data_IF_385272827888
#
_entry.id   IF_385272827888
#
_cell.length_a   1.000
_cell.length_b   1.000
_cell.length_c   1.000
_cell.angle_alpha   90.00
_cell.angle_beta   90.00
_cell.angle_gamma   90.00
#
_symmetry.space_group_name_H-M   'P 1'
#
loop_
_entity.id
_entity.type
_entity.pdbx_description
1 polymer ?
#
# COMPACT_ATOMS: atom_id res chain seq x y z
N UNK A 1 8.97 51.71 57.08
CA UNK A 1 9.39 50.79 55.73
C UNK A 1 8.49 49.96 55.21
N UNK A 2 8.33 49.47 54.39
CA UNK A 2 7.95 48.82 53.15
C UNK A 2 7.42 50.11 51.89
N UNK A 3 8.00 49.62 51.28
CA UNK A 3 8.04 50.33 49.82
C UNK A 3 6.88 49.20 48.70
N UNK A 4 6.26 49.74 48.38
CA UNK A 4 5.37 49.28 47.73
C UNK A 4 5.85 49.49 46.52
N UNK A 5 6.55 48.31 45.36
CA UNK A 5 6.53 48.84 43.88
C UNK A 5 5.44 48.43 42.97
N UNK A 6 5.32 49.65 42.09
CA UNK A 6 4.40 49.54 41.20
C UNK A 6 4.53 48.50 39.73
N UNK A 7 4.16 47.46 39.22
CA UNK A 7 4.95 46.98 37.90
C UNK A 7 4.12 47.91 36.68
N UNK A 8 4.62 48.22 35.79
CA UNK A 8 4.23 48.76 34.94
C UNK A 8 3.40 47.70 33.84
N UNK A 9 2.06 47.60 33.47
CA UNK A 9 1.46 46.98 32.31
C UNK A 9 1.89 47.19 31.05
N UNK A 10 2.51 46.55 30.29
CA UNK A 10 2.93 46.84 28.83
C UNK A 10 1.75 45.99 27.97
N UNK A 11 1.03 46.98 27.47
CA UNK A 11 -0.24 45.96 26.54
C UNK A 11 -0.01 46.47 25.19
N UNK A 12 1.02 44.90 24.21
CA UNK A 12 0.97 44.97 22.94
C UNK A 12 -0.25 44.70 22.39
N UNK A 13 -0.14 45.87 20.93
CA UNK A 13 -1.01 45.16 20.11
C UNK A 13 -0.93 44.82 19.32
N UNK A 14 -1.00 43.02 18.67
CA UNK A 14 -0.57 42.43 17.36
C UNK A 14 -1.63 43.24 16.17
N UNK A 15 -1.04 43.74 15.29
CA UNK A 15 -2.26 43.89 13.71
C UNK A 15 -2.07 42.88 13.47
N UNK A 16 -2.90 42.07 13.13
CA UNK A 16 -2.60 41.11 11.98
C UNK A 16 -2.92 41.78 10.55
N UNK A 17 -2.50 41.71 9.88
CA UNK A 17 -2.61 41.96 8.43
C UNK A 17 -3.38 40.54 8.10
N UNK A 18 -4.40 40.73 7.18
CA UNK A 18 -5.10 39.95 6.12
C UNK A 18 -4.03 39.26 5.11
N UNK A 19 -3.97 38.02 4.99
CA UNK A 19 -2.77 37.24 3.59
C UNK A 19 -4.00 37.34 2.78
N UNK A 20 -3.56 37.57 1.79
CA UNK A 20 -4.78 36.94 0.18
C UNK A 20 -4.93 35.73 0.11
N UNK A 21 -6.12 35.12 0.34
CA UNK A 21 -6.39 33.95 0.17
C UNK A 21 -6.93 33.54 -1.35
N UNK A 22 -5.90 33.00 -2.38
CA UNK A 22 -5.92 32.74 -3.47
C UNK A 22 -7.30 31.31 -3.53
N UNK A 23 -8.35 31.24 -4.09
CA UNK A 23 -9.44 30.93 -4.98
C UNK A 23 -8.95 30.11 -5.83
N UNK A 24 -8.81 28.48 -5.76
CA UNK A 24 -8.93 27.82 -7.44
C UNK A 24 -10.11 27.39 -7.46
N UNK A 25 -10.69 28.05 -8.74
CA UNK A 25 -11.73 27.72 -9.86
C UNK A 25 -11.84 27.11 -10.63
N UNK A 26 -12.07 25.96 -10.89
CA UNK A 26 -12.25 25.36 -12.71
C UNK A 26 -12.90 25.99 -13.56
N UNK A 27 -11.82 26.62 -14.24
CA UNK A 27 -12.23 27.88 -15.74
C UNK A 27 -12.38 26.43 -16.87
N UNK A 28 -13.82 26.77 -17.40
CA UNK A 28 -14.05 26.29 -19.03
C UNK A 28 -13.32 27.32 -19.82
N UNK A 29 -12.97 28.21 -18.77
CA UNK A 29 -12.65 29.74 -19.92
C UNK A 29 -10.91 29.76 -19.35
N UNK A 30 -10.60 30.29 -20.67
CA UNK A 30 -8.21 29.99 -20.10
C UNK A 30 -8.45 31.76 -19.69
N UNK A 31 -7.41 31.35 -18.46
CA UNK A 31 -7.15 32.34 -17.89
C UNK A 31 -6.85 33.97 -18.26
N UNK A 32 -6.11 33.66 -19.12
CA UNK A 32 -5.92 34.97 -20.25
C UNK A 32 -7.31 35.91 -20.16
N UNK A 33 -8.53 35.42 -20.33
CA UNK A 33 -10.02 36.25 -21.30
C UNK A 33 -10.19 36.51 -19.55
N UNK A 34 -9.94 36.08 -18.40
CA UNK A 34 -10.48 36.73 -17.33
C UNK A 34 -9.70 37.86 -16.16
N UNK A 35 -8.52 37.67 -16.81
CA UNK A 35 -7.69 38.22 -15.87
C UNK A 35 -6.97 39.56 -16.66
N UNK A 36 -6.82 40.01 -18.04
CA UNK A 36 -6.92 40.51 -18.88
C UNK A 36 -4.95 40.17 -18.13
N UNK A 37 -3.83 41.02 -19.03
CA UNK A 37 -2.54 41.04 -19.88
C UNK A 37 -1.85 40.82 -18.50
N UNK A 38 -2.04 40.92 -17.35
CA UNK A 38 -1.40 41.50 -15.91
C UNK A 38 -1.14 40.49 -15.13
N UNK A 39 -1.68 38.89 -15.28
CA UNK A 39 -1.82 38.24 -14.10
C UNK A 39 -0.83 37.03 -14.52
N UNK A 40 0.03 36.61 -13.36
CA UNK A 40 0.49 35.10 -13.20
C UNK A 40 -0.35 34.14 -13.32
N UNK A 41 -0.83 33.23 -14.67
CA UNK A 41 -1.52 32.42 -14.54
C UNK A 41 -0.66 30.92 -14.78
N UNK A 42 -1.12 30.03 -13.68
CA UNK A 42 -0.57 28.56 -13.47
C UNK A 42 -2.25 27.79 -14.34
N UNK A 43 -1.91 27.03 -15.25
CA UNK A 43 -2.67 26.03 -16.10
C UNK A 43 -2.34 24.85 -15.54
N UNK A 44 -2.99 23.98 -14.88
CA UNK A 44 -2.46 22.60 -14.85
C UNK A 44 -3.83 22.02 -15.81
N UNK A 45 -3.29 20.81 -16.62
CA UNK A 45 -4.82 19.77 -17.37
C UNK A 45 -4.23 18.44 -16.99
N UNK A 46 -4.89 17.63 -16.45
CA UNK A 46 -5.29 16.35 -16.14
C UNK A 46 -5.40 15.14 -17.88
N UNK A 47 -4.68 14.85 -18.67
CA UNK A 47 -4.87 14.01 -19.80
C UNK A 47 -4.67 12.51 -18.69
N UNK A 48 -5.08 11.46 -19.43
CA UNK A 48 -5.11 10.28 -19.01
C UNK A 48 -3.63 9.50 -18.83
N UNK A 49 -2.53 10.35 -19.27
CA UNK A 49 -1.18 9.78 -19.22
C UNK A 49 -0.25 10.64 -17.75
N UNK A 50 -1.14 11.56 -17.59
CA UNK A 50 -0.37 12.22 -16.03
C UNK A 50 -0.62 13.75 -16.00
N UNK A 51 -0.35 14.62 -14.94
CA UNK A 51 -0.58 15.99 -14.53
C UNK A 51 0.45 16.38 -15.08
N UNK A 52 -0.26 17.51 -16.31
CA UNK A 52 1.52 18.58 -16.73
C UNK A 52 0.43 20.17 -16.12
N UNK A 53 2.18 20.45 -15.27
CA UNK A 53 1.84 21.95 -15.06
C UNK A 53 2.97 22.89 -15.79
N UNK A 54 2.43 23.71 -16.24
CA UNK A 54 2.80 25.03 -16.87
C UNK A 54 2.59 26.23 -16.31
N UNK A 55 3.83 26.72 -16.09
CA UNK A 55 4.11 28.69 -15.81
C UNK A 55 4.56 29.32 -17.04
N UNK A 56 3.61 30.15 -16.86
CA UNK A 56 4.59 31.21 -17.83
C UNK A 56 4.41 32.46 -17.76
N UNK A 57 4.96 33.44 -17.75
CA UNK A 57 5.24 34.66 -17.67
C UNK A 57 4.62 35.01 -18.85
N UNK A 58 4.02 35.71 -19.29
CA UNK A 58 3.43 36.36 -20.99
C UNK A 58 4.49 37.70 -20.61
N UNK A 59 5.33 38.03 -21.50
CA UNK A 59 5.41 39.70 -21.57
C UNK A 59 5.34 39.61 -23.29
N UNK A 60 4.71 40.69 -23.66
CA UNK A 60 4.44 41.27 -25.33
C UNK A 60 5.52 41.11 -25.81
N UNK A 61 5.05 40.13 -26.75
CA UNK A 61 6.06 40.25 -27.95
C UNK A 61 4.92 39.62 -29.33
N UNK A 62 4.91 40.45 -30.47
CA UNK A 62 4.10 40.08 -31.55
C UNK A 62 4.16 38.72 -31.90
N UNK A 63 2.64 38.17 -32.63
CA UNK A 63 2.79 36.84 -32.91
C UNK A 63 2.92 36.91 -34.28
N UNK A 64 4.04 35.94 -34.67
CA UNK A 64 3.94 35.50 -35.84
C UNK A 64 3.82 33.63 -36.39
N UNK A 65 2.31 33.58 -36.91
CA UNK A 65 2.12 32.56 -37.34
C UNK A 65 3.07 32.54 -38.30
N UNK A 66 3.31 30.67 -38.18
CA UNK A 66 3.47 30.04 -39.67
C UNK A 66 2.70 28.79 -39.85
N UNK A 67 2.33 28.37 -40.40
CA UNK A 67 1.72 27.07 -41.53
C UNK A 67 3.31 26.80 -42.35
N UNK A 68 3.18 25.74 -42.46
CA UNK A 68 4.47 25.09 -43.05
C UNK A 68 4.43 23.21 -42.91
N UNK A 69 3.56 22.37 -43.11
CA UNK A 69 3.48 21.96 -44.67
C UNK A 69 4.85 20.32 -44.44
N UNK A 70 4.14 19.15 -44.63
CA UNK A 70 4.60 17.89 -44.44
C UNK A 70 5.83 17.72 -45.55
N UNK A 71 6.37 17.13 -45.67
CA UNK A 71 7.81 16.53 -46.65
C UNK A 71 7.67 14.79 -46.74
N UNK A 72 7.52 14.54 -47.99
CA UNK A 72 6.87 12.97 -48.36
C UNK A 72 8.65 12.22 -48.04
N UNK A 73 8.94 10.77 -47.67
CA UNK A 73 10.31 10.39 -47.78
C UNK A 73 10.90 10.05 -48.54
N UNK A 74 12.09 10.38 -48.45
CA UNK A 74 13.32 10.33 -49.53
C UNK A 74 13.36 8.54 -49.36
N UNK A 75 13.76 8.42 -50.50
CA UNK A 75 14.42 6.65 -51.10
C UNK A 75 16.19 6.76 -51.01
N UNK A 76 16.52 6.13 -50.16
CA UNK A 76 17.68 5.22 -50.51
C UNK A 76 18.69 4.64 -49.24
N UNK A 77 18.59 3.53 -48.83
CA UNK A 77 20.19 2.85 -48.45
C UNK A 77 19.54 1.34 -48.26
N UNK A 78 20.23 0.36 -49.45
CA UNK A 78 20.71 -0.55 -48.79
C UNK A 78 19.94 -1.91 -47.89
N UNK A 79 19.63 -3.01 -48.82
CA UNK A 79 19.47 -3.98 -48.33
C UNK A 79 20.86 -5.05 -47.16
N UNK A 80 20.23 -4.53 -45.94
CA UNK A 80 21.10 -6.03 -45.46
C UNK A 80 19.49 -6.82 -44.06
N UNK A 81 19.91 -8.16 -44.76
CA UNK A 81 19.46 -9.60 -44.37
C UNK A 81 19.94 -9.44 -43.12
N UNK A 82 18.82 -9.54 -41.52
CA UNK A 82 19.07 -9.78 -40.23
C UNK A 82 19.23 -11.39 -40.31
N UNK A 83 20.70 -11.82 -40.40
CA UNK A 83 20.70 -13.35 -39.97
C UNK A 83 20.22 -13.69 -38.45
N UNK A 84 18.77 -14.44 -38.62
CA UNK A 84 18.24 -14.98 -37.07
C UNK A 84 19.37 -16.16 -36.67
N UNK A 85 19.65 -15.98 -35.39
CA UNK A 85 20.20 -16.84 -34.83
C UNK A 85 19.89 -18.41 -34.46
N UNK A 86 20.59 -18.91 -34.74
CA UNK A 86 19.54 -20.54 -34.54
C UNK A 86 19.64 -21.05 -32.94
N UNK A 87 18.64 -21.59 -32.36
CA UNK A 87 18.45 -22.29 -31.33
C UNK A 87 19.61 -23.60 -31.25
N UNK A 88 19.83 -23.39 -30.34
CA UNK A 88 20.51 -25.07 -30.17
C UNK A 88 19.43 -26.15 -30.25
N UNK A 89 19.67 -27.23 -30.88
CA UNK A 89 18.70 -28.64 -31.00
C UNK A 89 18.25 -29.18 -29.72
N UNK A 90 17.19 -29.05 -29.67
CA UNK A 90 16.53 -30.07 -27.96
C UNK A 90 16.40 -31.04 -27.85
N UNK A 91 17.58 -31.12 -26.22
CA UNK A 91 18.08 -32.19 -26.10
C UNK A 91 16.72 -32.82 -25.90
N UNK A 92 17.11 -34.25 -25.95
CA UNK A 92 16.45 -35.62 -25.85
C UNK A 92 15.51 -35.38 -24.55
N UNK A 93 14.82 -35.13 -24.43
CA UNK A 93 13.80 -34.98 -23.09
C UNK A 93 13.73 -36.91 -22.97
N UNK A 94 14.65 -37.31 -21.28
CA UNK A 94 14.22 -38.96 -21.39
C UNK A 94 12.60 -39.03 -20.69
N UNK A 95 12.22 -39.84 -21.57
CA UNK A 95 10.70 -39.86 -21.80
C UNK A 95 10.02 -40.32 -20.03
N UNK A 96 9.41 -39.48 -19.21
CA UNK A 96 9.09 -39.45 -18.17
C UNK A 96 7.65 -40.56 -18.18
N UNK A 97 7.10 -40.88 -16.91
CA UNK A 97 6.53 -42.32 -17.11
C UNK A 97 4.93 -41.93 -16.73
N UNK A 98 4.49 -40.62 -17.15
CA UNK A 98 3.07 -40.14 -17.18
C UNK A 98 2.38 -39.75 -18.73
N UNK A 99 2.99 -40.04 -19.35
CA UNK A 99 2.70 -40.10 -20.95
C UNK A 99 2.58 -41.84 -21.66
N UNK A 100 1.50 -42.77 -21.25
CA UNK A 100 1.38 -43.80 -22.10
C UNK A 100 0.06 -43.86 -21.77
N UNK A 101 -0.92 -43.68 -22.30
CA UNK A 101 -1.96 -44.02 -22.10
C UNK A 101 -2.08 -45.56 -23.58
N UNK A 102 -1.67 -46.40 -22.74
CA UNK A 102 -1.19 -47.59 -23.26
C UNK A 102 -2.92 -47.92 -24.01
N UNK A 103 -3.68 -48.33 -25.04
CA UNK A 103 -4.87 -49.10 -24.89
C UNK A 103 -4.59 -50.83 -25.01
N UNK A 104 -5.19 -51.06 -24.68
CA UNK A 104 -5.04 -52.56 -23.82
C UNK A 104 -6.62 -53.32 -24.38
N UNK A 105 -6.54 -54.41 -24.14
CA UNK A 105 -8.14 -55.23 -24.30
C UNK A 105 -8.62 -55.46 -23.42
N UNK A 106 -9.83 -55.53 -23.06
CA UNK A 106 -10.70 -55.94 -21.77
C UNK A 106 -10.38 -57.08 -21.65
N UNK A 107 -9.69 -57.85 -20.39
CA UNK A 107 -9.55 -58.98 -19.50
C UNK A 107 -8.07 -59.42 -19.45
N UNK A 108 -7.36 -58.54 -20.27
CA UNK A 108 -5.82 -59.23 -20.14
C UNK A 108 -5.37 -58.77 -18.99
N UNK A 109 -4.00 -59.41 -18.59
CA UNK A 109 -3.13 -59.02 -17.42
C UNK A 109 -2.16 -58.51 -18.03
N UNK A 110 -1.59 -57.07 -17.78
CA UNK A 110 -0.66 -56.43 -18.16
C UNK A 110 0.70 -57.14 -17.56
N UNK A 111 1.94 -57.07 -17.93
CA UNK A 111 3.07 -57.23 -17.50
C UNK A 111 3.13 -56.80 -15.79
N UNK A 112 2.35 -55.57 -15.95
CA UNK A 112 3.26 -54.71 -14.52
C UNK A 112 2.10 -55.31 -13.54
N UNK A 113 1.62 -56.37 -13.68
CA UNK A 113 0.41 -56.93 -12.92
C UNK A 113 -0.99 -56.38 -12.77
N UNK A 114 -1.42 -55.34 -13.64
CA UNK A 114 -2.43 -54.41 -13.24
C UNK A 114 -3.50 -55.30 -14.20
N UNK A 115 -4.87 -55.11 -13.73
CA UNK A 115 -5.74 -55.50 -14.73
C UNK A 115 -6.40 -54.35 -15.26
N UNK A 116 -6.88 -54.47 -17.12
CA UNK A 116 -7.59 -53.38 -17.46
C UNK A 116 -9.23 -53.63 -17.56
N UNK A 117 -9.80 -53.33 -16.76
CA UNK A 117 -11.43 -53.60 -16.15
C UNK A 117 -12.15 -53.23 -17.12
N UNK A 118 -11.57 -51.54 -18.04
CA UNK A 118 -12.73 -50.79 -19.03
C UNK A 118 -12.21 -50.90 -20.49
N UNK A 119 -10.84 -51.24 -20.56
CA UNK A 119 -10.75 -51.47 -21.77
C UNK A 119 -9.82 -50.02 -22.47
N UNK A 120 -9.63 -49.16 -21.53
CA UNK A 120 -9.09 -47.74 -21.59
C UNK A 120 -8.14 -47.50 -20.71
N UNK A 121 -8.21 -47.67 -19.65
CA UNK A 121 -7.02 -47.49 -18.45
C UNK A 121 -6.33 -48.69 -17.62
N UNK A 122 -5.06 -48.70 -17.39
CA UNK A 122 -4.24 -49.41 -16.84
C UNK A 122 -4.52 -49.00 -15.71
N UNK A 123 -5.00 -49.02 -14.49
CA UNK A 123 -4.33 -48.95 -12.98
C UNK A 123 -3.69 -49.55 -12.40
N UNK A 124 -2.42 -49.02 -13.15
CA UNK A 124 -0.98 -49.34 -12.13
C UNK A 124 -0.99 -48.99 -10.67
N UNK A 125 -0.69 -49.89 -9.87
CA UNK A 125 -0.80 -50.25 -8.29
C UNK A 125 0.65 -48.88 -7.83
N UNK A 126 0.30 -48.12 -7.06
CA UNK A 126 1.18 -47.24 -6.64
C UNK A 126 2.73 -47.69 -6.85
N UNK A 127 3.05 -47.15 -7.16
CA UNK A 127 5.30 -46.67 -7.72
C UNK A 127 5.61 -47.29 -5.58
N UNK A 128 5.61 -48.67 -5.38
CA UNK A 128 7.01 -49.30 -4.46
C UNK A 128 7.97 -48.96 -5.03
N UNK A 129 8.52 -47.79 -4.98
CA UNK A 129 10.04 -47.30 -5.15
C UNK A 129 10.17 -46.27 -3.79
N UNK A 130 11.51 -46.60 -3.07
CA UNK A 130 11.36 -45.55 -2.34
C UNK A 130 11.74 -44.26 -2.59
N UNK A 131 10.36 -43.33 -2.20
CA UNK A 131 10.60 -41.88 -2.60
C UNK A 131 11.92 -41.23 -2.67
N UNK A 132 12.37 -40.74 -3.88
CA UNK A 132 13.23 -40.33 -4.23
C UNK A 132 13.60 -39.31 -3.11
N UNK A 133 14.29 -38.67 -2.13
CA UNK A 133 14.30 -37.98 -1.26
C UNK A 133 13.84 -36.66 -1.84
N UNK A 134 12.96 -36.04 -1.55
CA UNK A 134 12.96 -34.45 -1.75
C UNK A 134 14.12 -33.68 -2.13
N UNK A 135 14.00 -32.99 -3.19
CA UNK A 135 15.31 -32.80 -3.53
C UNK A 135 14.81 -31.20 -2.48
N UNK A 136 16.48 -31.70 -2.05
CA UNK A 136 16.48 -30.70 -0.84
C UNK A 136 16.58 -28.67 -1.59
N UNK A 137 15.22 -28.52 -0.79
CA UNK A 137 14.59 -27.15 -0.94
C UNK A 137 15.89 -26.24 -0.95
N UNK A 138 16.03 -25.16 -1.61
CA UNK A 138 17.57 -24.71 -2.72
C UNK A 138 17.90 -24.35 -1.27
N UNK A 139 18.69 -24.38 -0.34
CA UNK A 139 19.54 -24.07 0.49
C UNK A 139 19.83 -22.75 0.18
N UNK A 140 19.28 -21.88 1.09
CA UNK A 140 19.41 -20.29 1.06
C UNK A 140 20.72 -20.26 1.48
N UNK A 141 21.52 -19.88 0.26
CA UNK A 141 22.94 -19.73 0.88
C UNK A 141 23.35 -18.49 2.02
N UNK A 142 23.47 -18.70 2.75
CA UNK A 142 23.95 -18.05 3.95
C UNK A 142 25.14 -17.15 3.35
N UNK A 143 25.32 -17.01 2.36
CA UNK A 143 26.27 -15.53 2.00
C UNK A 143 26.53 -14.49 3.31
N UNK A 144 27.51 -14.56 3.90
CA UNK A 144 27.57 -13.61 5.21
C UNK A 144 27.30 -12.35 4.36
N UNK A 145 26.19 -12.00 5.20
CA UNK A 145 25.43 -11.19 4.15
C UNK A 145 24.68 -10.07 4.67
N UNK A 146 23.77 -8.76 4.38
CA UNK A 146 22.88 -8.02 5.23
C UNK A 146 22.45 -8.23 6.11
N UNK A 147 22.37 -8.11 7.54
CA UNK A 147 21.93 -9.29 8.42
C UNK A 147 20.28 -7.67 8.96
N UNK A 148 19.59 -8.15 9.75
CA UNK A 148 18.21 -7.69 9.88
C UNK A 148 18.64 -6.33 10.87
N UNK A 149 20.05 -6.26 11.48
CA UNK A 149 20.55 -5.36 12.52
C UNK A 149 21.16 -4.25 11.28
N UNK A 150 21.71 -4.55 10.44
CA UNK A 150 22.07 -3.57 9.34
C UNK A 150 21.13 -2.48 8.97
N UNK A 151 19.80 -3.39 8.52
CA UNK A 151 18.48 -2.47 7.81
C UNK A 151 18.11 -1.82 8.77
N UNK A 152 18.22 -2.06 10.37
CA UNK A 152 17.63 -1.47 11.39
C UNK A 152 17.20 -0.13 11.14
N UNK A 153 18.32 0.17 10.97
CA UNK A 153 18.42 2.47 10.66
C UNK A 153 17.65 3.00 9.52
N UNK A 154 17.30 1.86 8.85
CA UNK A 154 16.33 2.14 7.52
C UNK A 154 15.30 2.04 7.58
N UNK A 155 14.72 1.30 9.07
CA UNK A 155 12.87 1.36 9.42
C UNK A 155 12.16 2.89 8.74
N UNK A 156 11.42 2.81 8.39
CA UNK A 156 10.62 4.42 7.90
C UNK A 156 9.74 4.30 9.10
N UNK A 157 9.32 5.53 9.64
CA UNK A 157 8.45 5.34 11.29
C UNK A 157 7.20 6.79 10.80
N UNK A 158 7.07 6.18 9.38
CA UNK A 158 5.84 7.43 8.72
C UNK A 158 4.61 6.65 9.32
N UNK A 159 3.98 5.33 9.38
CA UNK A 159 2.96 4.76 9.80
C UNK A 159 2.30 5.57 11.54
N UNK A 160 0.67 5.74 10.95
CA UNK A 160 -0.20 6.04 12.59
C UNK A 160 -1.47 5.23 12.32
N UNK A 161 -1.94 5.00 13.42
CA UNK A 161 -2.94 4.71 13.80
C UNK A 161 -3.90 5.67 13.64
N UNK A 162 -4.55 5.18 13.27
CA UNK A 162 -6.55 5.87 13.08
C UNK A 162 -7.62 4.70 13.52
N UNK A 163 -9.10 5.81 14.01
CA UNK A 163 -9.90 4.35 14.40
C UNK A 163 -11.13 5.02 13.92
N UNK A 164 -12.24 4.55 13.70
CA UNK A 164 -13.55 4.46 13.44
C UNK A 164 -14.58 4.07 14.42
N UNK A 165 -15.44 5.24 15.46
CA UNK A 165 -14.92 6.85 15.07
C UNK A 165 -13.42 7.40 15.62
N UNK A 166 -13.45 8.45 15.03
CA UNK A 166 -12.19 9.07 15.56
C UNK A 166 -12.08 9.49 16.86
N UNK A 167 -11.12 8.47 17.56
CA UNK A 167 -10.14 8.69 18.64
C UNK A 167 -11.20 8.40 20.18
N UNK A 168 -12.57 8.09 19.55
CA UNK A 168 -13.51 7.37 20.04
C UNK A 168 -14.23 6.18 20.27
N UNK A 169 -14.59 4.91 21.19
CA UNK A 169 -15.27 4.48 21.18
C UNK A 169 -16.73 4.19 22.22
N UNK A 170 -17.73 3.62 21.89
CA UNK A 170 -18.90 3.10 22.62
C UNK A 170 -18.38 1.46 23.50
N UNK A 171 -18.90 1.70 24.89
CA UNK A 171 -19.08 0.50 25.30
C UNK A 171 -19.60 -0.53 24.40
N UNK A 172 -19.56 -1.65 24.42
CA UNK A 172 -20.24 -2.97 23.90
C UNK A 172 -20.05 -3.03 22.21
N UNK A 173 -19.79 -1.59 21.85
CA UNK A 173 -20.05 -1.44 20.16
C UNK A 173 -18.50 -1.61 19.53
N UNK A 174 -18.23 -2.29 18.06
CA UNK A 174 -17.09 -2.24 17.36
C UNK A 174 -16.33 -0.91 17.05
N UNK A 175 -15.42 -0.51 17.59
CA UNK A 175 -14.35 0.04 17.17
C UNK A 175 -13.66 -0.36 15.86
N UNK A 176 -13.51 0.38 14.84
CA UNK A 176 -12.67 -0.67 13.63
C UNK A 176 -11.15 0.55 13.95
N UNK A 177 -10.37 -0.21 14.07
CA UNK A 177 -8.72 0.72 13.53
C UNK A 177 -8.12 0.05 12.81
N UNK A 178 -7.02 1.33 12.45
CA UNK A 178 -7.03 1.00 11.01
C UNK A 178 -5.58 1.76 11.25
N UNK A 179 -4.17 1.56 10.27
CA UNK A 179 -3.09 2.32 9.61
C UNK A 179 -2.80 2.27 8.57
N UNK A 180 -2.28 3.19 8.41
CA UNK A 180 -1.40 3.85 6.19
C UNK A 180 -0.42 3.15 6.42
N UNK A 181 -0.07 2.12 7.33
CA UNK A 181 1.69 1.14 6.92
C UNK A 181 1.63 0.74 6.02
N UNK A 182 2.30 0.84 5.08
CA UNK A 182 2.34 0.47 3.39
C UNK A 182 3.89 -0.15 3.38
N UNK A 183 4.19 -0.93 1.70
CA UNK A 183 5.48 -1.00 1.73
C UNK A 183 6.42 0.25 1.34
N UNK A 184 7.64 0.64 1.69
CA UNK A 184 8.20 1.55 1.58
C UNK A 184 9.76 0.89 1.25
N UNK A 185 10.13 1.78 0.34
CA UNK A 185 11.85 1.63 -0.20
C UNK A 185 12.27 3.09 0.40
N UNK A 186 13.63 2.74 1.22
CA UNK A 186 14.42 3.68 1.34
C UNK A 186 15.67 3.65 0.74
N UNK A 187 16.09 4.60 1.02
CA UNK A 187 17.04 5.20 0.00
C UNK A 187 18.44 5.66 1.13
N UNK A 188 19.92 4.95 1.01
CA UNK A 188 20.75 5.22 1.93
C UNK A 188 22.03 4.13 1.61
N UNK A 189 22.91 4.28 2.55
CA UNK A 189 24.20 3.40 2.40
C UNK A 189 24.23 2.00 3.66
N UNK A 190 24.42 1.35 2.46
CA UNK A 190 24.21 -0.22 3.47
C UNK A 190 25.82 -0.90 3.52
N UNK A 191 26.35 -1.01 5.08
CA UNK A 191 27.64 -1.66 4.37
C UNK A 191 28.94 -0.82 3.99
N UNK A 192 28.77 0.73 3.58
CA UNK A 192 29.73 1.87 3.06
C UNK A 192 29.39 1.85 1.51
N UNK A 193 27.96 0.88 1.12
CA UNK A 193 27.89 1.04 -0.25
C UNK A 193 26.60 1.90 -0.62
N UNK A 194 26.07 2.74 -1.43
CA UNK A 194 24.76 2.76 -1.94
C UNK A 194 23.73 1.96 -1.90
N UNK A 195 22.69 1.97 -1.30
CA UNK A 195 21.94 0.58 -1.73
C UNK A 195 20.77 1.33 -1.23
N UNK A 196 19.37 0.34 -1.20
CA UNK A 196 18.06 0.67 -0.99
C UNK A 196 17.83 -0.59 -0.48
N UNK A 197 16.42 0.18 0.49
CA UNK A 197 16.10 -0.90 1.89
C UNK A 197 14.48 -1.17 1.44
N UNK A 198 14.00 -2.42 1.45
CA UNK A 198 12.33 -2.09 0.96
C UNK A 198 11.92 -2.96 2.60
N UNK A 199 10.96 -2.23 3.20
CA UNK A 199 10.36 -2.82 4.16
C UNK A 199 8.47 -3.55 3.32
N UNK A 200 8.22 -4.12 3.57
CA UNK A 200 7.15 -4.93 3.14
C UNK A 200 6.40 -5.69 4.85
N UNK A 201 5.00 -4.31 5.13
CA UNK A 201 4.55 -4.92 6.49
C UNK A 201 4.08 -6.34 5.91
N UNK A 202 3.90 -7.50 7.16
CA UNK A 202 3.69 -8.43 6.66
C UNK A 202 2.85 -9.14 8.45
N UNK A 203 2.46 -8.16 8.91
CA UNK A 203 1.70 -8.74 10.40
C UNK A 203 1.80 -7.49 11.06
N UNK A 204 0.40 -7.32 11.53
CA UNK A 204 -0.06 -5.90 12.47
C UNK A 204 -0.78 -6.80 13.91
N UNK A 205 0.34 -6.32 14.70
CA UNK A 205 -0.44 -6.70 16.15
C UNK A 205 -0.44 -5.92 17.25
N UNK A 206 -2.08 -5.37 17.35
CA UNK A 206 -2.58 -4.20 18.22
C UNK A 206 -2.54 -4.64 19.75
N UNK A 207 -2.32 -3.95 20.32
CA UNK A 207 -2.95 -3.53 21.96
C UNK A 207 -3.34 -2.86 22.21
N UNK A 208 -4.94 -3.42 22.68
CA UNK A 208 -6.06 -2.59 22.45
C UNK A 208 -6.02 -1.76 23.87
N UNK A 209 -5.12 -2.16 24.59
CA UNK A 209 -5.02 -0.89 26.22
C UNK A 209 -5.76 -1.38 27.15
N UNK A 210 -6.51 -2.53 27.14
CA UNK A 210 -7.23 -2.87 28.12
C UNK A 210 -6.84 -4.51 28.43
N UNK A 211 -5.77 -5.08 28.19
CA UNK A 211 -4.53 -6.31 28.55
C UNK A 211 -5.29 -7.10 27.31
N UNK A 212 -6.18 -7.13 26.04
CA UNK A 212 -6.14 -7.80 24.97
C UNK A 212 -5.25 -7.47 23.71
N UNK A 213 -4.86 -8.23 23.15
CA UNK A 213 -4.50 -7.77 21.69
C UNK A 213 -5.05 -8.66 20.91
N UNK A 214 -4.54 -8.47 19.25
CA UNK A 214 -5.32 -9.23 18.31
C UNK A 214 -4.18 -8.88 17.12
N UNK A 215 -4.05 -9.63 16.31
CA UNK A 215 -2.75 -10.08 15.08
C UNK A 215 -3.28 -10.23 13.98
N UNK A 216 -3.41 -9.75 13.04
CA UNK A 216 -3.51 -9.44 11.57
C UNK A 216 -2.91 -9.78 11.03
N UNK A 217 -3.58 -9.51 9.35
CA UNK A 217 -2.45 -10.01 8.35
C UNK A 217 -2.61 -8.32 7.90
N UNK A 218 -3.38 -7.82 7.58
CA UNK A 218 -3.72 -6.06 6.99
C UNK A 218 -3.93 -4.78 7.72
N UNK A 219 -3.42 -3.81 7.04
CA UNK A 219 -3.47 -2.46 7.71
C UNK A 219 -5.10 -2.55 8.08
N UNK A 220 -5.66 -2.89 7.87
CA UNK A 220 -7.10 -2.95 8.06
C UNK A 220 -7.54 -1.71 7.07
N UNK A 221 -9.24 -1.21 6.88
CA UNK A 221 -9.93 -1.06 5.67
C UNK A 221 -11.25 0.32 6.91
N UNK A 222 -11.17 1.66 6.53
CA UNK A 222 -12.57 1.99 6.63
C UNK A 222 -13.58 1.57 6.48
N UNK A 223 -14.92 1.62 6.99
CA UNK A 223 -16.06 1.20 6.56
C UNK A 223 -16.68 1.77 5.23
N UNK A 224 -16.04 2.76 4.89
CA UNK A 224 -16.63 3.43 3.73
C UNK A 224 -15.88 2.63 2.15
N UNK A 225 -14.39 2.49 2.85
CA UNK A 225 -13.85 0.99 1.97
C UNK A 225 -14.30 0.41 1.43
N UNK A 226 -14.80 -0.41 2.50
CA UNK A 226 -15.38 -2.09 2.65
C UNK A 226 -16.89 -2.15 2.35
N UNK A 227 -17.76 -0.48 2.33
CA UNK A 227 -19.20 -0.06 1.86
C UNK A 227 -19.62 -0.87 2.96
N UNK A 228 -19.29 -0.40 4.51
CA UNK A 228 -20.47 -0.97 5.52
C UNK A 228 -20.96 0.45 5.99
N UNK A 229 -21.98 0.08 6.85
CA UNK A 229 -22.10 1.03 7.79
C UNK A 229 -21.43 1.16 9.30
N UNK A 230 -21.23 2.38 9.62
CA UNK A 230 -20.68 2.79 11.25
C UNK A 230 -20.75 1.50 12.24
N UNK A 231 -20.16 1.02 13.00
CA UNK A 231 -19.90 0.07 13.97
C UNK A 231 -20.31 -1.28 13.33
N UNK A 232 -20.08 -1.07 12.11
CA UNK A 232 -20.00 -2.72 11.66
C UNK A 232 -18.46 -3.30 12.22
N UNK A 233 -17.92 -4.98 12.35
CA UNK A 233 -17.02 -5.56 12.44
C UNK A 233 -15.99 -5.67 11.08
N UNK A 234 -15.34 -5.89 11.52
CA UNK A 234 -14.24 -5.46 10.42
C UNK A 234 -13.02 -6.54 10.98
N UNK A 235 -12.45 -7.02 9.78
CA UNK A 235 -11.08 -7.43 10.69
C UNK A 235 -10.24 -6.81 11.87
N UNK A 236 -9.94 -5.59 11.62
CA UNK A 236 -9.62 -4.80 12.67
C UNK A 236 -10.45 -4.19 13.58
N UNK A 237 -11.64 -4.70 13.74
CA UNK A 237 -12.38 -4.06 14.89
C UNK A 237 -12.05 -4.40 16.07
N UNK A 238 -12.21 -4.10 16.69
CA UNK A 238 -12.41 -4.19 18.71
C UNK A 238 -13.49 -3.90 19.44
N UNK A 239 -13.90 -4.82 20.40
CA UNK A 239 -14.49 -4.14 21.44
C UNK A 239 -14.33 -4.12 23.03
N UNK A 240 -14.35 -2.69 23.33
CA UNK A 240 -14.58 -2.87 24.66
C UNK A 240 -15.20 -2.84 25.55
N UNK A 241 -15.75 -3.23 26.55
CA UNK A 241 -16.23 -3.67 27.62
C UNK A 241 -16.73 -3.10 29.12
N UNK A 242 -15.66 -1.73 28.71
CA UNK A 242 -15.88 -0.73 30.07
C UNK A 242 -15.34 0.38 29.73
N UNK A 243 -16.32 1.58 30.25
CA UNK A 243 -15.81 2.98 29.93
C UNK A 243 -14.07 3.00 30.10
N UNK A 244 -14.03 4.26 29.59
CA UNK A 244 -12.74 5.14 30.12
C UNK A 244 -11.54 5.00 29.06
N UNK A 245 -10.33 5.91 29.01
CA UNK A 245 -9.27 5.72 28.21
C UNK A 245 -8.52 4.31 28.04
N UNK A 246 -7.85 3.94 26.67
CA UNK A 246 -7.34 3.06 26.43
C UNK A 246 -6.19 3.67 25.38
N UNK A 247 -5.18 3.47 25.47
CA UNK A 247 -4.11 3.54 25.09
C UNK A 247 -3.95 1.92 23.83
N UNK A 248 -3.96 2.59 22.53
CA UNK A 248 -3.84 1.59 21.49
C UNK A 248 -2.18 2.17 21.15
N UNK A 249 -1.31 0.78 21.18
CA UNK A 249 -0.12 0.41 20.20
C UNK A 249 -0.58 -0.24 19.39
N UNK A 250 0.60 -0.03 18.20
CA UNK A 250 0.62 -1.22 16.97
C UNK A 250 1.53 -1.59 16.86
N UNK A 251 2.26 -2.98 17.09
CA UNK A 251 3.42 -3.47 16.42
C UNK A 251 3.20 -4.18 15.16
N UNK A 252 4.19 -3.28 13.86
CA UNK A 252 4.15 -3.68 12.62
C UNK A 252 5.78 -4.68 12.88
N UNK A 253 5.53 -5.99 11.63
CA UNK A 253 6.51 -6.83 11.49
C UNK A 253 7.00 -6.49 10.29
N UNK A 254 7.83 -6.28 9.98
CA UNK A 254 8.00 -5.70 8.39
C UNK A 254 9.49 -6.96 7.53
N UNK A 255 8.81 -7.25 6.75
CA UNK A 255 9.54 -8.22 6.03
C UNK A 255 11.18 -7.81 5.13
N UNK A 256 12.57 -7.45 5.44
CA UNK A 256 12.87 -6.29 5.00
C UNK A 256 13.70 -7.20 3.50
N UNK A 257 14.14 -6.35 2.39
CA UNK A 257 14.85 -7.11 1.38
C UNK A 257 15.43 -5.69 0.98
N UNK A 258 16.53 -6.11 0.41
CA UNK A 258 18.18 -4.63 0.18
C UNK A 258 18.06 -5.35 -1.47
N UNK A 259 18.93 -3.74 -2.08
CA UNK A 259 19.53 -4.16 -3.36
C UNK A 259 20.86 -2.52 -3.39
N UNK A 260 22.03 -3.42 -3.94
CA UNK A 260 22.68 -2.66 -4.27
C UNK A 260 22.97 -2.14 -5.89
N UNK A 261 22.94 -0.76 -6.02
CA UNK A 261 23.67 -0.33 -7.48
C UNK A 261 22.29 -0.46 -8.12
N UNK A 262 21.20 -0.76 -7.86
CA UNK A 262 19.95 -1.03 -8.77
C UNK A 262 19.78 -2.66 -9.23
N UNK A 263 20.37 -3.97 -8.74
CA UNK A 263 20.39 -4.73 -9.00
C UNK A 263 19.08 -5.63 -8.15
N UNK A 264 19.36 -6.66 -8.85
CA UNK A 264 17.91 -7.56 -7.92
C UNK A 264 17.53 -7.51 -6.29
N UNK A 265 16.19 -7.55 -5.34
CA UNK A 265 16.01 -7.05 -4.80
C UNK A 265 17.02 -8.64 -4.39
N UNK A 266 17.40 -8.93 -2.76
CA UNK A 266 17.74 -9.90 -1.80
C UNK A 266 17.10 -10.03 -0.87
N UNK A 267 16.06 -10.91 -0.11
CA UNK A 267 15.23 -10.74 0.95
C UNK A 267 16.57 -10.84 2.30
N UNK A 268 15.72 -10.36 3.09
CA UNK A 268 16.73 -10.36 4.47
C UNK A 268 16.12 -11.67 5.80
N UNK A 269 16.18 -12.73 5.90
CA UNK A 269 15.83 -13.51 6.55
C UNK A 269 15.29 -13.31 8.21
N UNK A 270 13.97 -13.50 8.17
CA UNK A 270 13.12 -12.80 9.83
C UNK A 270 12.44 -11.80 9.49
N UNK A 271 12.10 -10.62 10.00
CA UNK A 271 11.60 -9.78 10.58
C UNK A 271 11.55 -8.68 11.33
N UNK A 272 11.11 -7.49 11.42
CA UNK A 272 11.93 -6.38 11.91
C UNK A 272 10.40 -5.29 12.65
N UNK A 273 9.94 -5.93 13.75
CA UNK A 273 9.39 -5.47 14.56
C UNK A 273 9.37 -3.58 14.83
N UNK A 274 7.85 -2.85 14.41
CA UNK A 274 7.88 -1.49 14.87
C UNK A 274 7.02 -1.07 15.25
N UNK A 275 7.16 -0.47 16.31
CA UNK A 275 6.15 0.09 17.30
C UNK A 275 5.61 1.23 16.47
N UNK A 276 4.20 1.86 16.61
CA UNK A 276 3.40 2.84 16.47
C UNK A 276 2.43 3.08 17.49
N UNK A 277 2.22 4.58 18.15
CA UNK A 277 1.54 4.99 19.36
C UNK A 277 2.42 5.35 20.53
N UNK A 278 1.46 5.42 21.02
CA UNK A 278 0.40 5.07 21.81
C UNK A 278 -0.46 6.11 20.94
N UNK A 279 -2.05 6.02 20.45
CA UNK A 279 -2.90 6.71 20.88
C UNK A 279 -4.13 6.13 21.61
N UNK A 280 -4.94 7.63 22.08
CA UNK A 280 -6.12 6.96 23.43
C UNK A 280 -7.09 7.11 22.35
N UNK A 281 -7.89 6.26 22.86
CA UNK A 281 -9.25 5.68 22.60
C UNK A 281 -10.27 6.16 23.71
N UNK A 282 -11.00 6.96 23.85
CA UNK A 282 -12.26 7.50 25.10
C UNK A 282 -13.31 6.56 24.73
N UNK A 283 -13.27 5.32 25.54
CA UNK A 283 -14.51 4.89 25.56
C UNK A 283 -15.67 5.46 26.59
N UNK A 284 -16.77 5.56 25.91
CA UNK A 284 -18.09 6.23 26.24
C UNK A 284 -19.06 5.67 26.17
N UNK A 285 -20.02 6.00 27.38
CA UNK A 285 -21.14 5.14 27.15
C UNK A 285 -22.17 5.67 26.43
N UNK A 286 -22.84 4.98 25.67
CA UNK A 286 -24.04 5.69 24.71
C UNK A 286 -25.47 5.64 25.57
N UNK A 287 -25.80 6.76 25.52
CA UNK A 287 -27.47 6.62 26.25
C UNK A 287 -28.39 7.21 25.10
N UNK A 288 -29.23 6.33 25.16
CA UNK A 288 -30.39 7.13 23.87
C UNK A 288 -31.70 7.26 24.59
N UNK A 289 -32.30 8.72 24.15
CA UNK A 289 -33.32 9.15 24.89
C UNK A 289 -34.60 9.20 23.97
N UNK A 290 -35.58 9.14 24.27
CA UNK A 290 -36.08 9.06 23.37
C UNK A 290 -36.90 11.17 23.26
N UNK A 291 -36.79 10.91 21.98
CA UNK A 291 -36.99 13.56 21.73
C UNK A 291 -38.60 13.27 20.76
N UNK A 292 -38.75 14.36 21.45
CA UNK A 292 -40.32 14.16 20.47
C UNK A 292 -40.09 14.80 18.89
N UNK A 293 -40.24 14.14 18.22
CA UNK A 293 -40.10 14.18 16.50
C UNK A 293 -38.74 13.97 15.98
N UNK A 294 -38.55 13.90 15.31
CA UNK A 294 -37.35 13.57 14.09
C UNK A 294 -36.66 15.06 14.16
N UNK A 295 -35.47 14.34 14.40
CA UNK A 295 -33.91 15.53 14.19
C UNK A 295 -34.40 16.70 13.15
N UNK A 296 -33.95 17.60 12.82
CA UNK A 296 -34.16 18.79 12.09
C UNK A 296 -35.36 19.57 12.09
N UNK A 297 -36.68 18.98 12.32
CA UNK A 297 -37.68 19.61 12.60
C UNK A 297 -38.12 20.17 13.73
N UNK A 298 -39.30 21.52 12.98
CA UNK A 298 -39.65 22.28 14.41
C UNK A 298 -40.34 22.01 15.46
N UNK A 299 -39.93 20.89 15.81
CA UNK A 299 -40.41 19.78 17.04
C UNK A 299 -39.72 18.95 17.74
N UNK A 300 -38.57 19.08 16.69
CA UNK A 300 -37.51 18.37 17.84
C UNK A 300 -37.00 18.57 19.14
N UNK A 301 -37.37 17.54 19.90
CA UNK A 301 -36.97 17.41 21.21
C UNK A 301 -35.33 17.72 21.50
N UNK A 302 -35.23 18.17 22.89
CA UNK A 302 -33.77 17.98 23.77
C UNK A 302 -33.00 17.19 22.74
N UNK A 303 -31.75 17.47 21.90
CA UNK A 303 -30.69 16.48 21.98
C UNK A 303 -30.95 15.89 19.94
N UNK A 304 -31.71 16.57 19.72
CA UNK A 304 -31.52 16.68 18.45
C UNK A 304 -31.64 18.46 17.83
#
# INVERSE_FOLDING_TARGET
MRLRLLAPVVVLFIAIAPAPIAHAETAETPCNFKFGSGGVCTTGGIDGAGVALQAGTTRPGPSSSSHGEDPAPDRTTASERPTRPQAPPPVPRGRSAADVDVSCSPGERLSSGGMCGDGQHAFLPPATWPGKPADPAPAVTDVPGVTLADVARFVPRSASIRSQPNGWALVGAPVNLLTDAAAQVVDGTLLGRPAQVRFVPVSFTWDHGDGTSTTVDGPGASWKQLGQQDFTTTDTSHVYPTMGDRQVTLTIAYAPSYRFDGGGWQQIPGTLPVQVGPVTIHVLQGSTVLVGGACGTRHAGPGC
#
